data_IF_720282619339
#
_entry.id   IF_720282619339
#
_cell.length_a   1.000
_cell.length_b   1.000
_cell.length_c   1.000
_cell.angle_alpha   90.00
_cell.angle_beta   90.00
_cell.angle_gamma   90.00
#
_symmetry.space_group_name_H-M   'P 1'
#
loop_
_entity.id
_entity.type
_entity.pdbx_description
1 polymer ?
#
# COMPACT_ATOMS: atom_id res chain seq x y z
N UNK A 1 -6.28 -3.01 6.88
CA UNK A 1 -4.34 -3.16 6.52
C UNK A 1 -3.92 -4.87 6.74
N UNK A 2 -3.93 -4.93 8.48
CA UNK A 2 -3.61 -6.32 8.91
C UNK A 2 -3.53 -7.33 8.22
N UNK A 3 -5.17 -7.57 7.57
CA UNK A 3 -5.47 -8.86 7.49
C UNK A 3 -4.89 -9.05 5.64
N UNK A 4 -4.46 -7.52 4.97
CA UNK A 4 -3.79 -7.38 3.67
C UNK A 4 -2.34 -7.56 4.15
N UNK A 5 -1.91 -6.90 4.86
CA UNK A 5 0.25 -7.83 5.55
C UNK A 5 -0.06 -9.10 5.76
N UNK A 6 -0.71 -9.69 6.10
CA UNK A 6 -0.90 -11.35 6.84
C UNK A 6 -0.62 -12.05 5.52
N UNK A 7 -1.52 -11.73 4.44
CA UNK A 7 -1.67 -12.59 3.24
C UNK A 7 -0.38 -12.03 2.26
N UNK A 8 0.50 -10.71 2.25
CA UNK A 8 1.47 -10.15 1.94
C UNK A 8 2.70 -10.60 2.37
N UNK A 9 2.57 -10.82 3.57
CA UNK A 9 4.51 -11.56 4.65
C UNK A 9 4.45 -12.71 3.81
N UNK A 10 6.21 -12.69 3.84
CA UNK A 10 6.63 -14.00 2.85
C UNK A 10 6.43 -13.83 1.16
N UNK A 11 5.39 -13.22 1.13
CA UNK A 11 5.07 -13.40 -0.61
C UNK A 11 5.97 -11.94 -1.20
N UNK A 12 5.75 -11.89 -2.74
CA UNK A 12 6.37 -10.57 -3.69
C UNK A 12 5.61 -10.79 -4.53
N UNK A 13 5.18 -9.62 -5.01
CA UNK A 13 4.59 -8.85 -6.23
C UNK A 13 5.26 -9.69 -7.05
N UNK A 14 4.57 -10.01 -7.96
CA UNK A 14 4.66 -10.83 -9.30
C UNK A 14 5.30 -10.16 -10.24
N UNK A 15 6.53 -10.41 -10.83
CA UNK A 15 7.60 -9.61 -12.01
C UNK A 15 6.64 -8.84 -13.27
N UNK A 16 5.67 -10.12 -13.30
CA UNK A 16 4.59 -9.13 -14.61
C UNK A 16 3.76 -8.23 -14.52
N UNK A 17 3.52 -7.86 -12.86
CA UNK A 17 3.04 -6.71 -12.15
C UNK A 17 3.38 -5.13 -12.42
N UNK A 18 2.95 -4.38 -13.54
CA UNK A 18 3.50 -3.62 -13.65
C UNK A 18 3.32 -2.14 -12.44
N UNK A 19 2.70 -2.32 -11.71
CA UNK A 19 2.59 -1.45 -10.72
C UNK A 19 1.61 -2.40 -9.26
N UNK A 20 2.36 -1.93 -8.31
CA UNK A 20 1.44 -2.22 -6.91
C UNK A 20 1.08 -1.49 -5.73
N UNK A 21 0.42 -0.58 -5.55
CA UNK A 21 0.56 0.16 -4.26
C UNK A 21 -0.54 -0.15 -3.40
N UNK A 22 -0.44 0.69 -1.92
CA UNK A 22 -0.67 0.60 -0.75
C UNK A 22 -0.69 2.54 -0.57
N UNK A 23 -2.35 2.55 -0.33
CA UNK A 23 -2.41 3.70 0.40
C UNK A 23 -3.91 3.63 1.35
N UNK A 24 -3.25 3.82 2.06
CA UNK A 24 -4.06 4.21 3.77
C UNK A 24 -4.92 5.19 3.92
N UNK A 25 -6.14 4.76 3.67
CA UNK A 25 -7.37 5.29 4.15
C UNK A 25 -7.42 7.16 4.73
N UNK A 26 -6.51 7.41 5.64
CA UNK A 26 -6.45 8.11 6.44
C UNK A 26 -4.66 8.80 6.78
N UNK A 27 -4.83 10.09 7.42
CA UNK A 27 -2.90 10.02 8.03
C UNK A 27 -3.00 9.40 9.27
N UNK A 28 -4.36 9.06 10.50
CA UNK A 28 -4.15 8.51 11.33
C UNK A 28 -4.11 6.74 11.14
N UNK A 29 -4.38 6.64 10.12
CA UNK A 29 -4.57 5.25 9.68
C UNK A 29 -3.13 5.00 9.13
N UNK A 30 -2.51 5.27 8.60
CA UNK A 30 -1.21 5.19 7.90
C UNK A 30 0.01 5.20 9.36
N UNK A 31 -0.12 6.77 10.29
CA UNK A 31 0.57 6.68 11.35
C UNK A 31 0.76 5.84 12.34
N UNK A 32 -0.34 4.80 12.25
CA UNK A 32 -1.06 3.65 12.39
C UNK A 32 0.07 2.56 12.61
N UNK A 33 -0.29 2.28 11.04
CA UNK A 33 -0.06 1.39 10.08
C UNK A 33 1.71 0.96 10.30
N UNK A 34 2.43 2.52 10.17
CA UNK A 34 3.98 2.23 10.25
C UNK A 34 4.20 2.09 11.78
N UNK A 35 3.68 2.70 12.87
CA UNK A 35 3.80 2.36 14.17
C UNK A 35 4.08 0.79 14.46
N UNK A 36 3.04 -0.11 13.80
CA UNK A 36 2.47 -1.48 13.80
C UNK A 36 3.50 -2.16 13.08
N UNK A 37 4.26 -1.44 12.06
CA UNK A 37 5.41 -2.06 10.80
C UNK A 37 4.71 -2.60 9.46
N UNK A 38 3.56 -2.25 9.48
CA UNK A 38 2.95 -3.07 8.19
C UNK A 38 3.26 -2.11 6.92
N UNK A 39 3.39 -1.35 7.24
CA UNK A 39 4.27 -0.99 5.89
C UNK A 39 5.45 -1.44 5.25
N UNK A 40 6.57 -1.98 6.02
CA UNK A 40 7.52 -2.62 5.80
C UNK A 40 7.46 -3.95 5.42
N UNK A 41 6.36 -4.48 5.77
CA UNK A 41 5.69 -5.53 5.15
C UNK A 41 5.31 -5.60 3.96
N UNK A 42 4.54 -4.67 3.73
CA UNK A 42 3.92 -4.13 2.26
C UNK A 42 5.53 -4.02 1.58
N UNK A 43 6.26 -2.86 1.53
CA UNK A 43 7.52 -2.34 1.14
C UNK A 43 8.04 -3.94 0.52
N UNK A 44 8.69 -4.37 1.89
CA UNK A 44 9.27 -6.08 1.50
C UNK A 44 8.48 -6.92 0.32
N UNK A 45 6.79 -6.64 0.58
CA UNK A 45 6.46 -7.26 -0.84
C UNK A 45 6.48 -6.90 -1.70
N UNK A 46 7.26 -5.85 -2.30
CA UNK A 46 7.30 -5.29 -3.38
C UNK A 46 6.29 -4.11 -3.75
N UNK A 47 5.61 -3.63 -2.59
CA UNK A 47 4.30 -2.42 -3.29
C UNK A 47 5.06 -1.23 -2.56
N UNK A 48 4.45 -0.17 -3.63
CA UNK A 48 4.55 1.25 -3.33
C UNK A 48 3.66 1.93 -2.08
N UNK A 49 4.42 2.27 -0.98
CA UNK A 49 3.98 2.87 0.48
C UNK A 49 3.47 5.00 -0.05
N UNK A 50 2.42 4.76 0.02
CA UNK A 50 1.68 6.04 -0.61
C UNK A 50 1.36 7.18 0.50
N UNK A 51 1.08 8.10 0.70
CA UNK A 51 0.36 9.18 0.96
C UNK A 51 -1.02 9.24 1.00
N UNK A 52 -1.54 9.19 2.23
CA UNK A 52 -2.79 8.97 2.38
C UNK A 52 -3.58 9.71 1.57
N UNK A 53 -4.93 9.19 0.89
CA UNK A 53 -5.71 10.17 -0.02
C UNK A 53 -6.98 9.02 -0.82
N UNK A 54 -7.65 9.81 -1.49
CA UNK A 54 -8.58 9.53 -2.48
C UNK A 54 -7.47 8.74 -4.19
N UNK A 55 -7.46 7.57 -3.95
CA UNK A 55 -6.60 7.00 -4.69
C UNK A 55 -7.31 6.73 -6.21
N UNK A 56 -7.61 5.72 -6.61
CA UNK A 56 -7.89 5.66 -7.46
C UNK A 56 -9.39 5.42 -8.10
N UNK A 57 -10.03 5.37 -6.62
CA UNK A 57 -11.17 5.72 -7.00
C UNK A 57 -12.11 7.14 -7.48
N UNK A 58 -11.28 7.97 -7.36
CA UNK A 58 -11.64 9.16 -8.27
C UNK A 58 -10.19 10.06 -8.57
N UNK A 59 -9.15 9.39 -8.75
CA UNK A 59 -8.09 9.71 -9.63
C UNK A 59 -7.04 10.80 -8.86
N UNK A 60 -7.51 11.60 -7.60
CA UNK A 60 -7.82 12.76 -7.33
C UNK A 60 -5.97 13.23 -6.28
N UNK A 61 -5.48 11.92 -6.39
CA UNK A 61 -4.02 11.80 -6.75
C UNK A 61 -3.18 11.67 -8.05
N UNK A 62 -1.89 11.61 -8.19
CA UNK A 62 -1.05 11.35 -9.56
C UNK A 62 -1.13 9.66 -9.34
N UNK A 63 -1.98 8.80 -8.77
CA UNK A 63 -2.50 7.41 -8.64
C UNK A 63 -3.49 6.93 -9.96
N UNK A 64 -2.80 6.82 -11.06
CA UNK A 64 -3.54 6.98 -12.28
C UNK A 64 -2.96 5.76 -12.89
N UNK A 65 -4.18 4.56 -13.47
CA UNK A 65 -3.74 3.67 -14.24
C UNK A 65 -3.50 4.44 -16.00
N UNK A 66 -2.48 4.42 -16.25
CA UNK A 66 -1.90 5.04 -17.51
C UNK A 66 -1.65 2.98 -18.57
#
# INVERSE_FOLDING_TARGET
MRAAADVAKGRKVAATIKQAIVVPGSGLIKAQAEKEGLDKVFIDAGFEWREPGCSMCLAMNPDRLG
#
